data_IF_336710855900
#
_entry.id   IF_336710855900
#
_cell.length_a   1.000
_cell.length_b   1.000
_cell.length_c   1.000
_cell.angle_alpha   90.00
_cell.angle_beta   90.00
_cell.angle_gamma   90.00
#
_symmetry.space_group_name_H-M   'P 1'
#
loop_
_entity.id
_entity.type
_entity.pdbx_description
1 polymer ?
#
# COMPACT_ATOMS: atom_id res chain seq x y z
N UNK A 1 8.33 4.05 -11.41
CA UNK A 1 6.92 3.33 -11.41
C UNK A 1 6.95 2.57 -12.67
N UNK A 2 6.40 1.21 -12.49
CA UNK A 2 6.50 0.83 -13.35
C UNK A 2 5.09 0.25 -14.01
N UNK A 3 4.06 1.11 -14.83
CA UNK A 3 2.82 1.14 -15.17
C UNK A 3 2.64 0.45 -16.25
N UNK A 4 1.36 0.30 -16.62
CA UNK A 4 0.77 -0.37 -17.59
C UNK A 4 0.72 -2.50 -18.19
N UNK A 5 1.13 -2.58 -16.51
CA UNK A 5 1.17 -3.85 -16.30
C UNK A 5 -0.33 -4.76 -15.46
N UNK A 6 -0.31 -5.96 -15.67
CA UNK A 6 -1.44 -6.64 -15.38
C UNK A 6 -0.84 -6.94 -13.98
N UNK A 7 -1.57 -6.82 -12.46
CA UNK A 7 -1.32 -7.54 -11.26
C UNK A 7 -2.91 -7.93 -10.80
N UNK A 8 -2.12 -9.39 -10.92
CA UNK A 8 -2.98 -10.25 -10.33
C UNK A 8 -4.12 -10.51 -11.10
N UNK A 9 -5.27 -11.39 -10.62
CA UNK A 9 -6.27 -11.62 -11.22
C UNK A 9 -7.55 -11.99 -10.10
N UNK A 10 -8.99 -11.85 -11.07
CA UNK A 10 -10.40 -11.71 -10.10
C UNK A 10 -10.29 -13.55 -10.83
N UNK A 11 -11.72 -13.52 -10.21
CA UNK A 11 -12.10 -14.86 -10.28
C UNK A 11 -13.21 -14.92 -10.96
N UNK A 12 -13.48 -15.98 -11.86
CA UNK A 12 -14.61 -16.51 -13.28
C UNK A 12 -15.73 -14.92 -12.66
N UNK A 13 -16.08 -14.57 -11.38
CA UNK A 13 -17.24 -13.46 -11.62
C UNK A 13 -16.98 -12.26 -11.32
N UNK A 14 -15.43 -11.96 -11.41
CA UNK A 14 -15.03 -10.52 -10.56
C UNK A 14 -14.98 -10.04 -9.50
N UNK A 15 -15.48 -10.80 -9.15
CA UNK A 15 -16.07 -10.71 -7.47
C UNK A 15 -15.30 -10.32 -6.44
N UNK A 16 -14.12 -11.36 -6.25
CA UNK A 16 -13.06 -11.28 -5.30
C UNK A 16 -11.54 -11.23 -6.12
N UNK A 17 -10.87 -10.75 -5.64
CA UNK A 17 -9.01 -11.10 -5.92
C UNK A 17 -8.91 -12.82 -5.62
N UNK A 18 -8.16 -13.00 -6.92
CA UNK A 18 -7.78 -14.36 -6.96
C UNK A 18 -6.50 -14.46 -6.63
N UNK A 19 -5.87 -13.96 -7.88
CA UNK A 19 -4.11 -14.18 -7.76
C UNK A 19 -3.57 -12.49 -7.58
N UNK A 20 -2.30 -12.60 -6.60
CA UNK A 20 -1.88 -11.36 -5.75
C UNK A 20 -3.37 -10.40 -5.43
N UNK A 21 -4.01 -10.24 -4.19
CA UNK A 21 -4.96 -9.64 -3.65
C UNK A 21 -3.90 -8.37 -3.26
N UNK A 22 -4.38 -6.96 -3.51
CA UNK A 22 -3.47 -5.57 -3.15
C UNK A 22 -4.57 -5.44 -1.71
N UNK A 23 -4.25 -4.86 -0.85
CA UNK A 23 -4.86 -4.25 -0.32
C UNK A 23 -4.44 -2.54 -0.27
N UNK A 24 -5.50 -1.82 0.37
CA UNK A 24 -5.62 -0.34 0.09
C UNK A 24 -4.49 0.48 0.76
N UNK A 25 -3.98 -0.54 1.87
CA UNK A 25 -2.59 0.50 2.76
C UNK A 25 -1.72 -0.17 1.51
N UNK A 26 -1.16 -0.97 0.68
CA UNK A 26 -0.62 -1.00 -0.10
C UNK A 26 -0.45 0.13 -1.03
N UNK A 27 -1.83 0.37 -1.57
CA UNK A 27 -1.81 1.46 -2.82
C UNK A 27 -1.46 2.76 -2.07
N UNK A 28 -1.80 3.10 -0.52
CA UNK A 28 -0.95 4.74 0.01
C UNK A 28 0.10 4.10 0.38
N UNK A 29 1.13 2.53 0.68
CA UNK A 29 2.77 2.59 1.29
C UNK A 29 3.38 2.98 -0.45
N UNK A 30 2.51 2.33 -1.46
CA UNK A 30 3.15 2.77 -2.29
C UNK A 30 3.07 4.52 -2.85
N UNK A 31 1.91 5.41 -2.41
CA UNK A 31 2.10 6.35 -2.88
C UNK A 31 2.66 7.25 -2.19
N UNK A 32 2.73 7.03 -0.64
CA UNK A 32 3.74 7.61 0.34
C UNK A 32 5.07 7.42 -0.58
N UNK A 33 5.47 6.34 -0.71
CA UNK A 33 6.97 5.92 -1.33
C UNK A 33 7.02 7.01 -2.36
N UNK A 34 6.50 7.37 -3.12
CA UNK A 34 6.64 8.30 -4.55
C UNK A 34 6.28 9.91 -4.34
N UNK A 35 6.18 9.91 -3.26
CA UNK A 35 6.19 11.30 -2.19
C UNK A 35 7.36 11.66 -1.44
N UNK A 36 8.24 10.48 -1.32
CA UNK A 36 9.32 10.48 -0.55
C UNK A 36 9.01 10.52 0.85
N UNK A 37 7.74 9.81 1.13
CA UNK A 37 7.80 9.20 2.43
C UNK A 37 8.16 8.22 2.93
N UNK A 38 8.59 7.24 4.07
CA UNK A 38 8.80 5.81 4.04
C UNK A 38 7.71 5.98 5.17
N UNK A 39 6.75 4.98 4.77
CA UNK A 39 5.75 4.21 5.39
C UNK A 39 6.12 3.57 6.58
N UNK A 40 7.40 2.90 6.55
CA UNK A 40 7.94 2.13 7.20
C UNK A 40 8.68 2.68 8.57
N UNK A 41 8.52 4.28 8.65
CA UNK A 41 9.45 4.55 9.53
C UNK A 41 8.42 6.30 10.26
N UNK A 42 7.55 6.90 9.07
CA UNK A 42 6.70 8.08 9.38
C UNK A 42 5.91 7.49 9.99
N UNK A 43 5.75 8.30 11.21
CA UNK A 43 4.65 8.74 12.16
C UNK A 43 4.64 10.03 12.43
N UNK A 44 3.24 10.14 13.26
CA UNK A 44 2.52 10.78 13.30
C UNK A 44 2.44 11.29 15.01
N UNK A 45 2.27 12.38 15.79
CA UNK A 45 1.53 12.18 17.30
C UNK A 45 0.13 11.88 17.12
N UNK A 46 -0.20 11.60 18.34
CA UNK A 46 -1.94 11.54 18.47
C UNK A 46 -2.04 12.90 19.33
N UNK A 47 -3.13 12.55 19.97
CA UNK A 47 -3.93 13.87 21.06
C UNK A 47 -2.65 13.92 21.78
N UNK A 48 -2.11 12.75 22.45
CA UNK A 48 -1.40 12.50 23.60
C UNK A 48 -0.04 12.67 23.40
N UNK A 49 0.13 13.08 22.31
CA UNK A 49 1.90 13.06 21.59
C UNK A 49 2.37 11.57 21.57
N UNK A 50 1.37 10.50 21.53
CA UNK A 50 2.67 9.25 20.96
C UNK A 50 2.81 9.15 19.38
N UNK A 51 3.92 8.22 19.24
CA UNK A 51 3.66 8.70 17.94
C UNK A 51 3.04 7.17 17.17
N UNK A 52 2.35 7.33 16.33
CA UNK A 52 1.50 6.70 15.52
C UNK A 52 2.05 6.25 13.90
N UNK A 53 2.38 5.19 13.61
CA UNK A 53 2.46 5.10 12.12
C UNK A 53 1.31 5.37 11.06
N UNK A 54 1.87 6.18 9.86
CA UNK A 54 0.42 6.35 8.84
C UNK A 54 0.14 4.86 8.24
N UNK A 55 0.47 4.10 8.48
CA UNK A 55 -0.48 2.84 8.33
C UNK A 55 0.18 1.30 8.82
N UNK A 56 -1.03 0.29 9.12
CA UNK A 56 -0.48 -0.79 9.79
C UNK A 56 0.48 -1.75 8.86
N UNK A 57 -0.14 -2.02 7.29
CA UNK A 57 0.44 -2.38 6.47
C UNK A 57 1.37 -1.67 5.59
N UNK A 58 2.91 -1.58 5.31
CA UNK A 58 3.46 -0.72 5.22
C UNK A 58 4.35 -1.13 3.72
N UNK A 59 4.11 -2.07 3.24
CA UNK A 59 4.69 -2.95 2.41
C UNK A 59 4.02 -2.13 0.89
N UNK A 60 4.77 -1.03 0.40
CA UNK A 60 4.36 -0.87 -1.16
C UNK A 60 4.10 -2.08 -2.06
N UNK A 61 3.23 -1.70 -3.01
CA UNK A 61 3.19 -2.46 -4.41
C UNK A 61 4.32 -2.99 -5.44
N UNK A 62 5.29 -3.97 -4.95
CA UNK A 62 6.13 -4.32 -5.19
C UNK A 62 6.23 -4.70 -6.84
N UNK A 63 5.24 -5.01 -7.27
CA UNK A 63 5.46 -4.83 -8.76
C UNK A 63 5.15 -3.47 -9.74
N UNK A 64 5.05 -2.40 -8.42
CA UNK A 64 5.23 -1.20 -8.98
C UNK A 64 6.19 -0.18 -8.94
N UNK A 65 7.50 -0.80 -8.49
CA UNK A 65 8.39 0.02 -7.72
C UNK A 65 9.13 0.00 -9.32
#
# INVERSE_FOLDING_TARGET
MRTGQVIGSTNRLGEVPQDRPVHYQEVFATLYQRLGIDAGTATIPDQAGRPQYLLDQRDPIRELI
#
